data_IF_098009603208
#
_entry.id   IF_098009603208
#
_cell.length_a   1.000
_cell.length_b   1.000
_cell.length_c   1.000
_cell.angle_alpha   90.00
_cell.angle_beta   90.00
_cell.angle_gamma   90.00
#
_symmetry.space_group_name_H-M   'P 1'
#
loop_
_entity.id
_entity.type
_entity.pdbx_description
1 polymer ?
#
# COMPACT_ATOMS: atom_id res chain seq x y z
N UNK A 1 -46.93 -4.10 72.83
CA UNK A 1 -46.41 -4.33 71.86
C UNK A 1 -45.55 -3.47 71.24
N UNK A 2 -44.10 -3.34 70.99
CA UNK A 2 -42.97 -4.00 70.18
C UNK A 2 -43.08 -3.21 68.86
N UNK A 3 -42.38 -2.50 68.51
CA UNK A 3 -41.40 -2.63 67.87
C UNK A 3 -40.76 -3.34 66.30
N UNK A 4 -40.37 -2.32 65.56
CA UNK A 4 -39.40 -2.83 64.84
C UNK A 4 -38.69 -0.89 64.10
N UNK A 5 -37.45 -0.81 64.66
CA UNK A 5 -36.48 0.34 63.84
C UNK A 5 -35.82 -0.82 62.91
N UNK A 6 -35.45 0.08 61.86
CA UNK A 6 -33.78 -0.18 61.44
C UNK A 6 -34.21 0.59 59.91
N UNK A 7 -32.87 1.21 60.36
CA UNK A 7 -31.98 2.34 59.43
C UNK A 7 -31.84 1.79 58.24
N UNK A 8 -31.31 2.17 57.03
CA UNK A 8 -30.48 1.86 56.00
C UNK A 8 -30.23 3.06 54.84
N UNK A 9 -28.71 3.67 55.41
CA UNK A 9 -28.00 3.67 54.88
C UNK A 9 -27.86 4.80 53.05
N UNK A 10 -27.28 5.45 53.43
CA UNK A 10 -26.67 6.39 52.21
C UNK A 10 -25.83 5.24 51.05
N UNK A 11 -25.89 5.92 49.71
CA UNK A 11 -24.81 5.45 49.06
C UNK A 11 -25.81 6.48 47.96
N UNK A 12 -24.39 7.86 47.92
CA UNK A 12 -24.56 8.59 46.65
C UNK A 12 -24.14 7.79 46.00
N UNK A 13 -24.57 7.60 44.67
CA UNK A 13 -23.99 7.03 43.38
C UNK A 13 -23.21 8.31 42.76
N UNK A 14 -21.49 8.46 43.20
CA UNK A 14 -20.85 8.96 42.14
C UNK A 14 -20.81 8.67 41.01
N UNK A 15 -21.29 8.97 40.06
CA UNK A 15 -21.18 8.80 38.71
C UNK A 15 -19.88 9.03 38.42
N UNK A 16 -19.09 7.79 37.99
CA UNK A 16 -18.00 7.75 37.09
C UNK A 16 -17.88 8.14 36.24
N UNK A 17 -17.80 9.06 36.21
CA UNK A 17 -16.96 10.17 34.85
C UNK A 17 -15.92 10.02 34.80
N UNK A 18 -15.33 8.36 34.40
CA UNK A 18 -13.77 8.57 33.74
C UNK A 18 -13.90 9.23 32.13
N UNK A 19 -13.42 10.15 32.72
CA UNK A 19 -13.08 10.99 31.48
C UNK A 19 -11.19 10.98 31.39
N UNK A 20 -10.77 9.72 30.67
CA UNK A 20 -9.70 9.35 30.55
C UNK A 20 -8.72 9.60 29.75
N UNK A 21 -9.51 11.41 29.33
CA UNK A 21 -8.80 11.78 27.97
C UNK A 21 -7.75 12.81 28.28
N UNK A 22 -7.16 12.75 29.56
CA UNK A 22 -6.01 13.78 29.84
C UNK A 22 -4.57 13.37 30.48
N UNK A 23 -3.59 12.24 29.77
CA UNK A 23 -2.50 12.21 30.54
C UNK A 23 -1.67 10.86 29.15
N UNK A 24 -1.89 10.94 27.58
CA UNK A 24 -0.98 10.45 27.33
C UNK A 24 -0.42 11.53 26.81
N UNK A 25 0.92 11.89 26.72
CA UNK A 25 1.88 12.68 26.39
C UNK A 25 2.08 12.58 25.19
N UNK A 26 2.18 13.54 24.28
CA UNK A 26 2.52 13.54 23.02
C UNK A 26 3.46 12.45 22.27
N UNK A 27 3.28 11.16 21.29
CA UNK A 27 4.39 9.85 21.77
C UNK A 27 5.48 11.05 20.70
N UNK A 28 6.86 10.77 20.97
CA UNK A 28 8.21 10.80 20.67
C UNK A 28 7.50 9.96 19.36
N UNK A 29 8.73 10.51 18.07
CA UNK A 29 9.23 9.92 16.91
C UNK A 29 9.54 8.52 16.93
N UNK A 30 9.80 7.97 17.81
CA UNK A 30 10.03 6.36 18.16
C UNK A 30 8.85 5.86 18.38
N UNK A 31 8.13 6.02 19.39
CA UNK A 31 6.57 5.69 19.94
C UNK A 31 5.53 6.00 18.34
N UNK A 32 5.90 6.80 17.52
CA UNK A 32 5.31 7.26 16.39
C UNK A 32 5.41 5.90 15.51
N UNK A 33 6.92 6.03 15.33
CA UNK A 33 7.27 4.67 14.12
C UNK A 33 6.38 3.40 14.82
N UNK A 34 7.15 2.80 16.07
CA UNK A 34 6.45 1.63 16.72
C UNK A 34 5.03 1.71 16.33
N UNK A 35 4.22 2.63 16.63
CA UNK A 35 2.88 2.44 16.62
C UNK A 35 2.33 2.08 15.23
N UNK A 36 3.07 2.58 14.31
CA UNK A 36 2.72 2.59 12.26
C UNK A 36 3.14 1.18 11.86
N UNK A 37 4.66 0.26 12.99
CA UNK A 37 4.72 -0.63 12.77
C UNK A 37 3.85 -2.20 13.18
N UNK A 38 3.59 -1.76 14.29
CA UNK A 38 2.29 -2.81 15.10
C UNK A 38 1.27 -2.83 14.61
N UNK A 39 1.29 -1.34 13.62
CA UNK A 39 -0.29 -1.21 13.31
C UNK A 39 -0.53 -1.29 11.78
N UNK A 40 0.41 -2.31 11.53
CA UNK A 40 0.75 -2.74 9.80
C UNK A 40 1.25 -1.67 8.67
N UNK A 41 1.08 -0.57 9.14
CA UNK A 41 0.89 0.84 8.49
C UNK A 41 2.49 1.01 7.23
N UNK A 42 3.63 0.63 8.22
CA UNK A 42 4.48 -0.02 7.80
C UNK A 42 5.91 -0.95 7.77
N UNK A 43 6.40 -1.12 7.31
CA UNK A 43 7.56 -2.20 7.68
C UNK A 43 8.74 -1.17 7.43
N UNK A 44 9.85 -2.10 7.85
CA UNK A 44 11.37 -1.47 8.01
C UNK A 44 11.65 -3.26 7.53
N UNK A 45 12.62 -2.79 5.91
CA UNK A 45 13.88 -3.98 5.40
C UNK A 45 14.81 -3.90 6.27
N UNK A 46 14.69 -5.37 6.98
CA UNK A 46 15.82 -5.97 7.89
C UNK A 46 17.14 -5.96 7.07
N UNK A 47 17.53 -5.48 6.10
CA UNK A 47 18.84 -5.58 5.59
C UNK A 47 19.46 -4.43 5.29
N UNK A 48 18.33 -3.35 4.37
CA UNK A 48 18.28 -1.85 4.24
C UNK A 48 18.16 -1.12 5.36
N UNK A 49 17.87 -1.75 5.97
CA UNK A 49 17.17 -0.75 7.35
C UNK A 49 16.32 0.50 6.44
N UNK A 50 15.69 0.26 5.13
CA UNK A 50 14.85 0.92 4.45
C UNK A 50 13.11 0.79 5.34
N UNK A 51 12.72 2.12 5.72
CA UNK A 51 11.54 1.97 6.33
C UNK A 51 10.65 2.79 5.01
N UNK A 52 9.47 1.72 4.55
CA UNK A 52 8.14 1.54 3.80
C UNK A 52 6.84 1.61 4.17
N UNK A 53 5.99 2.18 3.22
CA UNK A 53 4.63 1.44 3.82
C UNK A 53 3.93 0.18 3.08
N UNK A 54 3.31 -0.57 3.80
CA UNK A 54 3.09 -2.00 3.85
C UNK A 54 2.36 -1.80 2.16
N UNK A 55 2.61 -2.87 1.72
CA UNK A 55 1.24 -3.36 0.99
C UNK A 55 -0.43 -3.59 0.87
N UNK A 56 -0.56 -3.67 2.39
CA UNK A 56 -2.44 -3.80 2.68
C UNK A 56 -2.70 -2.73 3.14
N UNK A 57 -1.65 -1.83 3.71
CA UNK A 57 -1.92 -0.36 3.59
C UNK A 57 -1.92 0.60 2.64
N UNK A 58 -0.89 0.50 1.47
CA UNK A 58 -1.28 1.15 0.65
C UNK A 58 -3.01 0.31 -0.33
N UNK A 59 -2.92 -0.67 0.01
CA UNK A 59 -4.65 -1.00 -0.79
C UNK A 59 -5.80 0.02 -0.11
N UNK A 60 -5.72 -0.11 1.40
CA UNK A 60 -6.58 0.72 2.01
C UNK A 60 -6.43 2.29 1.53
N UNK A 61 -5.23 2.45 1.24
CA UNK A 61 -4.87 3.94 0.79
C UNK A 61 -5.31 4.49 -0.35
N UNK A 62 -5.29 3.62 -1.17
CA UNK A 62 -5.77 3.43 -2.73
C UNK A 62 -7.22 3.91 -2.94
N UNK A 63 -8.33 3.32 -2.27
CA UNK A 63 -9.70 3.80 -1.99
C UNK A 63 -9.75 5.12 -2.03
N UNK A 64 -9.03 5.79 -0.61
CA UNK A 64 -9.01 7.65 -0.36
C UNK A 64 -8.28 7.82 -1.52
N UNK A 65 -6.96 7.37 -1.46
CA UNK A 65 -6.62 8.27 -3.30
C UNK A 65 -7.45 8.21 -4.27
N UNK A 66 -8.32 7.37 -4.52
CA UNK A 66 -9.20 7.46 -5.82
C UNK A 66 -10.22 8.33 -5.75
N UNK A 67 -10.52 8.59 -4.11
CA UNK A 67 -11.41 9.70 -3.90
C UNK A 67 -11.21 10.94 -4.19
N UNK A 68 -9.68 11.41 -3.54
CA UNK A 68 -8.92 12.54 -3.44
C UNK A 68 -8.46 13.02 -4.41
N UNK A 69 -7.98 12.48 -4.82
CA UNK A 69 -6.82 12.78 -5.87
C UNK A 69 -7.71 14.13 -7.22
N UNK A 70 -8.41 13.69 -7.59
CA UNK A 70 -8.95 14.69 -8.77
C UNK A 70 -10.13 15.12 -8.11
N UNK A 71 -10.85 15.23 -7.00
CA UNK A 71 -11.73 15.74 -6.39
C UNK A 71 -11.57 17.48 -6.52
N UNK A 72 -12.86 17.92 -6.68
CA UNK A 72 -12.82 19.61 -7.17
C UNK A 72 -12.25 20.28 -5.44
N UNK A 73 -11.45 20.76 -5.38
CA UNK A 73 -10.95 21.74 -4.10
C UNK A 73 -12.35 22.05 -3.35
N UNK A 74 -13.69 22.61 -3.84
CA UNK A 74 -14.57 22.41 -2.85
C UNK A 74 -15.17 21.43 -1.88
N UNK A 75 -15.29 20.09 -2.62
CA UNK A 75 -15.55 18.61 -2.31
C UNK A 75 -14.82 18.19 -1.28
N UNK A 76 -12.97 18.49 -1.46
CA UNK A 76 -11.91 18.17 -0.65
C UNK A 76 -12.34 18.80 0.44
N UNK A 77 -12.46 20.50 0.35
CA UNK A 77 -12.83 21.18 1.43
C UNK A 77 -13.80 20.60 2.63
N UNK A 78 -14.98 20.29 1.35
CA UNK A 78 -16.31 19.62 2.23
C UNK A 78 -16.37 18.37 3.36
N UNK A 79 -15.24 17.37 2.75
CA UNK A 79 -14.60 16.35 3.27
C UNK A 79 -13.75 16.86 4.62
N UNK A 80 -12.74 17.27 4.31
CA UNK A 80 -12.06 18.13 5.50
C UNK A 80 -12.78 19.13 6.42
N UNK A 81 -14.03 19.60 5.93
CA UNK A 81 -14.90 20.40 7.41
C UNK A 81 -15.73 19.22 8.06
N UNK A 82 -15.98 18.12 7.04
CA UNK A 82 -16.74 16.71 7.86
C UNK A 82 -16.10 15.99 8.68
N UNK A 83 -14.72 15.79 8.27
CA UNK A 83 -13.89 14.80 9.46
C UNK A 83 -13.54 15.78 10.21
N UNK A 84 -12.80 17.07 10.31
CA UNK A 84 -12.66 18.19 11.65
C UNK A 84 -13.52 18.97 12.19
N UNK A 85 -15.21 18.72 11.67
CA UNK A 85 -16.11 19.20 12.57
C UNK A 85 -15.89 20.44 12.29
N UNK A 86 -15.38 21.63 11.13
CA UNK A 86 -15.58 22.66 10.83
C UNK A 86 -16.83 23.63 10.45
N UNK A 87 -17.21 24.43 10.73
CA UNK A 87 -18.52 25.17 9.96
C UNK A 87 -18.53 25.18 8.85
N UNK A 88 -17.88 24.89 7.60
CA UNK A 88 -18.13 24.99 6.25
C UNK A 88 -16.77 24.67 5.82
N UNK A 89 -16.98 24.46 4.16
CA UNK A 89 -15.61 24.15 3.17
C UNK A 89 -15.39 25.33 3.69
N UNK A 90 -15.48 26.33 3.46
CA UNK A 90 -14.66 27.76 3.41
C UNK A 90 -13.90 27.80 4.93
N UNK A 91 -14.60 27.38 6.07
CA UNK A 91 -13.44 27.21 7.26
C UNK A 91 -12.16 26.33 7.12
N UNK A 92 -12.63 25.43 6.64
CA UNK A 92 -11.64 24.22 6.30
C UNK A 92 -10.62 24.61 4.92
N UNK A 93 -10.98 25.60 4.00
CA UNK A 93 -10.06 26.27 3.23
C UNK A 93 -8.97 26.97 3.77
N UNK A 94 -9.41 28.02 4.66
CA UNK A 94 -8.37 28.68 5.94
C UNK A 94 -7.61 27.62 6.65
N UNK A 95 -8.15 26.86 7.03
CA UNK A 95 -7.36 26.04 8.15
C UNK A 95 -6.44 25.19 7.04
N UNK A 96 -6.37 24.30 5.88
CA UNK A 96 -5.50 23.60 5.09
C UNK A 96 -4.38 24.48 4.02
N UNK A 97 -4.73 26.09 4.60
CA UNK A 97 -4.22 26.93 3.67
C UNK A 97 -3.22 27.53 4.53
N UNK A 98 -3.63 27.54 6.15
CA UNK A 98 -2.84 27.79 7.25
C UNK A 98 -1.92 26.98 7.84
N UNK A 99 -2.28 25.73 7.24
CA UNK A 99 -1.28 25.02 8.19
C UNK A 99 -0.56 24.18 6.65
N UNK A 100 -1.07 24.51 5.66
CA UNK A 100 -0.25 23.77 4.29
C UNK A 100 -0.68 22.16 4.19
N UNK A 101 -2.03 21.91 4.82
CA UNK A 101 -2.18 20.08 4.97
C UNK A 101 -2.51 20.19 2.62
N UNK A 102 -2.10 19.40 2.74
CA UNK A 102 -1.55 18.53 1.38
C UNK A 102 -3.04 17.36 1.19
N UNK A 103 -3.27 17.26 0.03
CA UNK A 103 -4.26 16.44 -0.34
C UNK A 103 -3.65 15.04 0.26
N UNK A 104 -2.65 14.52 -0.14
CA UNK A 104 -1.76 13.26 0.48
C UNK A 104 -1.74 12.94 1.90
N UNK A 105 -1.65 14.45 2.67
CA UNK A 105 -1.46 14.25 3.97
C UNK A 105 -3.07 13.51 4.45
N UNK A 106 -3.91 14.21 4.14
CA UNK A 106 -5.46 14.10 4.23
C UNK A 106 -5.75 12.50 3.52
N UNK A 107 -5.76 12.40 3.08
CA UNK A 107 -5.60 10.34 1.99
C UNK A 107 -5.27 9.73 3.27
N UNK A 108 -4.03 10.36 4.16
CA UNK A 108 -3.13 8.96 4.37
C UNK A 108 -3.63 9.49 6.22
N UNK A 109 -4.09 10.45 6.86
CA UNK A 109 -4.73 10.84 7.55
C UNK A 109 -6.28 9.32 7.72
N UNK A 110 -7.06 9.63 6.53
CA UNK A 110 -8.22 8.90 6.57
C UNK A 110 -7.74 7.21 6.39
N UNK A 111 -6.91 6.78 5.74
CA UNK A 111 -6.62 5.58 5.36
C UNK A 111 -5.87 4.64 6.81
N UNK A 112 -4.65 5.91 7.37
CA UNK A 112 -4.35 5.30 8.42
C UNK A 112 -5.56 4.97 9.83
N UNK A 113 -6.55 5.94 10.13
CA UNK A 113 -7.67 5.78 10.39
C UNK A 113 -8.50 4.66 10.43
N UNK A 114 -8.99 4.32 9.18
CA UNK A 114 -9.22 3.25 8.47
C UNK A 114 -9.21 2.11 8.65
N UNK A 115 -7.59 1.87 8.95
CA UNK A 115 -6.59 0.84 8.74
C UNK A 115 -6.02 0.33 10.77
N UNK A 116 -6.06 0.98 11.38
CA UNK A 116 -5.88 0.76 12.83
C UNK A 116 -7.04 0.49 13.42
N UNK A 117 -7.16 -0.79 14.11
CA UNK A 117 -7.87 -1.19 14.69
C UNK A 117 -8.55 0.14 15.97
N UNK A 118 -7.19 0.48 16.54
CA UNK A 118 -7.68 1.34 17.53
C UNK A 118 -7.33 3.02 17.12
N UNK A 119 -8.26 3.60 17.08
CA UNK A 119 -8.03 4.85 16.26
C UNK A 119 -7.30 5.84 17.14
N UNK A 120 -6.46 6.70 17.03
CA UNK A 120 -5.38 7.55 17.83
C UNK A 120 -6.03 8.41 17.54
N UNK A 121 -5.88 9.59 18.64
CA UNK A 121 -5.80 10.84 18.76
C UNK A 121 -5.84 11.58 17.18
N UNK A 122 -6.52 12.14 17.38
CA UNK A 122 -6.65 13.34 16.17
C UNK A 122 -5.13 13.83 15.52
N UNK A 123 -4.80 14.16 17.00
CA UNK A 123 -2.85 15.51 16.99
C UNK A 123 -2.33 13.87 16.92
N UNK A 124 -2.18 13.38 17.27
CA UNK A 124 -1.45 11.52 16.60
C UNK A 124 -1.38 11.40 15.74
N UNK A 125 -2.52 11.30 14.99
CA UNK A 125 -3.00 10.39 13.71
C UNK A 125 -2.69 11.81 12.31
N UNK A 126 -3.13 12.96 12.88
CA UNK A 126 -2.08 14.39 11.74
C UNK A 126 -0.47 13.78 11.63
N UNK A 127 -0.03 13.87 13.27
CA UNK A 127 1.75 13.38 13.15
C UNK A 127 1.87 12.10 12.00
N UNK A 128 0.91 10.92 12.44
CA UNK A 128 1.42 9.81 11.37
C UNK A 128 1.23 10.07 10.43
N UNK A 129 -0.27 10.84 9.38
CA UNK A 129 -0.14 10.73 8.17
C UNK A 129 0.57 11.62 7.52
N UNK A 130 1.17 12.92 8.17
CA UNK A 130 2.59 13.42 7.60
C UNK A 130 3.65 12.88 7.87
N UNK A 131 4.31 11.82 8.88
CA UNK A 131 5.29 10.56 8.19
C UNK A 131 5.07 9.96 7.57
N UNK A 132 3.68 9.28 7.47
CA UNK A 132 3.66 8.64 6.19
C UNK A 132 3.30 8.95 4.74
N UNK A 133 3.14 10.34 4.93
CA UNK A 133 2.86 10.86 3.00
C UNK A 133 4.13 11.33 2.75
N UNK A 134 6.04 11.56 3.88
CA UNK A 134 6.89 11.12 3.51
C UNK A 134 7.62 9.95 2.80
N UNK A 135 7.18 9.14 3.56
CA UNK A 135 7.59 7.12 2.80
C UNK A 135 6.95 6.76 1.34
N UNK A 136 7.65 6.17 0.85
CA UNK A 136 7.63 5.16 -0.18
C UNK A 136 6.81 4.64 -0.05
N UNK A 137 6.09 4.20 -0.75
CA UNK A 137 5.53 3.02 -0.87
C UNK A 137 6.31 1.67 -1.15
N UNK A 138 6.18 0.47 -0.24
CA UNK A 138 6.95 -0.56 -0.50
C UNK A 138 6.73 -0.96 -2.10
N UNK A 139 7.36 -2.16 -2.43
CA UNK A 139 7.30 -2.61 -3.89
C UNK A 139 5.86 -2.56 -3.96
N UNK A 140 5.56 -2.40 -5.72
CA UNK A 140 4.48 -3.24 -5.96
C UNK A 140 4.15 -4.56 -6.47
N UNK A 141 5.67 -5.15 -6.48
CA UNK A 141 5.54 -6.31 -7.04
C UNK A 141 5.72 -7.59 -5.70
N UNK A 142 5.12 -8.63 -6.34
CA UNK A 142 4.39 -9.80 -5.23
C UNK A 142 5.57 -10.56 -4.32
N UNK A 143 5.32 -11.01 -3.18
CA UNK A 143 6.73 -11.62 -2.67
C UNK A 143 6.51 -13.09 -2.93
N UNK A 144 5.65 -13.54 -4.02
CA UNK A 144 6.05 -15.24 -4.81
C UNK A 144 6.96 -14.56 -6.08
N UNK A 145 7.88 -13.36 -6.11
CA UNK A 145 8.36 -13.55 -7.19
C UNK A 145 9.89 -12.76 -6.55
N UNK A 146 10.84 -12.86 -7.58
CA UNK A 146 11.96 -12.15 -7.15
C UNK A 146 11.95 -10.74 -7.29
N UNK A 147 12.06 -9.79 -6.59
CA UNK A 147 12.31 -8.38 -7.18
C UNK A 147 13.31 -8.03 -7.95
N UNK A 148 13.05 -7.55 -8.82
CA UNK A 148 14.37 -7.05 -9.65
C UNK A 148 13.91 -5.35 -9.59
N UNK A 149 15.23 -4.92 -10.26
CA UNK A 149 15.20 -3.39 -10.26
C UNK A 149 16.31 -3.29 -11.66
N UNK A 150 16.30 -1.68 -12.21
CA UNK A 150 17.39 -1.41 -13.42
C UNK A 150 18.53 -1.96 -13.10
N UNK A 151 19.35 -2.33 -12.00
CA UNK A 151 20.68 -2.96 -11.74
C UNK A 151 20.88 -3.82 -12.06
N UNK A 152 19.60 -5.07 -11.88
CA UNK A 152 19.59 -6.03 -11.16
C UNK A 152 18.86 -7.15 -12.62
N UNK A 153 18.12 -6.87 -13.46
CA UNK A 153 17.36 -7.64 -13.93
C UNK A 153 18.07 -8.27 -15.16
N UNK A 154 18.98 -7.85 -15.99
CA UNK A 154 19.95 -7.95 -17.08
C UNK A 154 20.69 -9.23 -16.41
N UNK A 155 21.27 -9.17 -15.10
CA UNK A 155 21.72 -9.81 -14.50
C UNK A 155 21.20 -11.08 -14.14
N UNK A 156 19.34 -11.15 -13.52
CA UNK A 156 18.46 -12.08 -13.65
C UNK A 156 18.13 -12.39 -15.01
N UNK A 157 18.05 -12.23 -16.44
CA UNK A 157 17.86 -12.69 -17.20
C UNK A 157 19.16 -13.56 -18.35
N UNK A 158 20.27 -13.06 -17.67
CA UNK A 158 21.34 -13.81 -18.18
C UNK A 158 22.00 -15.05 -17.61
N UNK A 159 21.51 -15.05 -16.31
CA UNK A 159 21.49 -16.30 -15.48
C UNK A 159 20.91 -17.55 -15.69
N UNK A 160 19.70 -17.17 -16.31
CA UNK A 160 18.76 -17.96 -16.53
C UNK A 160 18.49 -18.37 -17.99
N UNK A 161 18.49 -19.67 -18.29
CA UNK A 161 18.23 -19.75 -19.90
C UNK A 161 17.33 -19.47 -20.10
N UNK A 162 16.22 -19.81 -19.45
CA UNK A 162 14.47 -18.72 -19.96
C UNK A 162 14.08 -18.31 -18.48
N UNK A 163 13.50 -16.54 -18.46
CA UNK A 163 13.19 -16.27 -17.60
C UNK A 163 11.67 -15.58 -17.93
N UNK A 164 11.57 -15.00 -16.89
CA UNK A 164 10.05 -13.87 -17.16
C UNK A 164 10.45 -12.97 -16.48
N UNK A 165 10.01 -11.50 -16.71
CA UNK A 165 9.94 -10.57 -16.15
C UNK A 165 8.06 -9.56 -16.03
N UNK A 166 7.82 -9.63 -14.98
CA UNK A 166 6.35 -9.04 -14.64
C UNK A 166 6.60 -7.58 -14.61
N UNK A 167 6.26 -6.82 -14.73
CA UNK A 167 6.14 -5.39 -14.75
C UNK A 167 4.57 -5.10 -13.71
N UNK A 168 5.02 -4.53 -12.44
CA UNK A 168 3.75 -3.59 -11.62
C UNK A 168 3.43 -2.70 -11.56
N UNK A 169 2.95 -1.89 -10.82
CA UNK A 169 2.69 -0.55 -10.48
C UNK A 169 1.91 -0.26 -9.42
N UNK A 170 1.83 0.29 -8.43
CA UNK A 170 1.00 1.22 -7.16
C UNK A 170 -0.11 1.83 -8.20
N UNK A 171 -1.25 1.65 -7.43
CA UNK A 171 -2.66 2.04 -7.83
C UNK A 171 -3.27 1.71 -9.35
N UNK A 172 -3.23 0.50 -9.52
CA UNK A 172 -3.12 0.14 -10.32
C UNK A 172 -4.12 -1.56 -10.75
N UNK A 173 -5.43 -1.26 -10.92
CA UNK A 173 -7.00 -1.87 -10.66
C UNK A 173 -6.18 -3.28 -11.61
N UNK A 174 -5.70 -3.38 -12.99
CA UNK A 174 -5.13 -4.20 -13.58
C UNK A 174 -4.41 -5.47 -13.17
N UNK A 175 -3.23 -4.41 -12.08
CA UNK A 175 -2.04 -4.89 -11.80
C UNK A 175 -2.84 -5.77 -9.80
N UNK A 176 -3.58 -5.44 -9.60
CA UNK A 176 -4.13 -6.22 -8.55
C UNK A 176 -5.06 -7.05 -9.22
N UNK A 177 -6.17 -7.29 -9.73
CA UNK A 177 -6.72 -8.63 -10.38
C UNK A 177 -5.86 -9.37 -10.95
N UNK A 178 -4.44 -9.53 -11.35
CA UNK A 178 -3.71 -9.58 -11.44
C UNK A 178 -2.85 -11.10 -10.40
N UNK A 179 -2.84 -9.96 -9.56
CA UNK A 179 -2.00 -10.80 -8.00
C UNK A 179 -3.01 -12.03 -7.62
N UNK A 180 -4.44 -11.19 -7.76
CA UNK A 180 -5.25 -12.45 -7.84
C UNK A 180 -5.38 -13.57 -8.00
N UNK A 181 -5.22 -13.47 -9.71
CA UNK A 181 -4.99 -14.92 -10.24
C UNK A 181 -3.23 -15.60 -10.57
N UNK A 182 -2.50 -14.82 -9.29
CA UNK A 182 -0.80 -14.93 -9.48
C UNK A 182 -0.75 -16.12 -9.54
N UNK A 183 -0.93 -16.78 -8.53
CA UNK A 183 -0.70 -18.60 -8.05
C UNK A 183 -0.88 -19.50 -9.29
N UNK A 184 -2.24 -19.37 -9.73
CA UNK A 184 -2.23 -19.87 -10.84
C UNK A 184 -1.48 -19.26 -12.41
N UNK A 185 -1.36 -18.03 -12.28
CA UNK A 185 -0.29 -17.74 -12.97
C UNK A 185 1.06 -18.69 -13.35
N UNK A 186 1.96 -18.48 -11.62
CA UNK A 186 2.61 -19.14 -11.69
C UNK A 186 2.58 -20.37 -12.07
N UNK A 187 1.62 -21.41 -11.71
CA UNK A 187 2.03 -22.67 -11.68
C UNK A 187 1.33 -22.94 -13.38
N UNK A 188 1.11 -22.20 -13.89
CA UNK A 188 1.09 -22.10 -15.59
C UNK A 188 2.36 -22.02 -16.15
N UNK A 189 3.61 -21.47 -15.38
CA UNK A 189 5.20 -21.13 -16.24
C UNK A 189 5.75 -22.41 -15.97
N UNK A 190 6.31 -22.73 -16.55
CA UNK A 190 7.32 -24.60 -17.00
C UNK A 190 7.94 -24.42 -15.35
N UNK A 191 8.32 -25.05 -14.80
CA UNK A 191 9.25 -25.23 -13.53
C UNK A 191 10.54 -24.52 -13.70
N UNK A 192 11.41 -24.62 -14.73
CA UNK A 192 12.54 -24.46 -15.04
C UNK A 192 12.73 -22.98 -15.55
N UNK A 193 11.18 -22.09 -15.57
CA UNK A 193 11.88 -20.68 -16.04
C UNK A 193 11.97 -19.73 -15.04
N UNK A 194 12.70 -19.53 -14.22
CA UNK A 194 13.08 -18.47 -13.76
C UNK A 194 11.76 -16.97 -13.52
N UNK A 195 11.07 -16.72 -12.32
CA UNK A 195 9.93 -15.66 -12.78
C UNK A 195 10.59 -14.58 -11.53
N UNK A 196 10.70 -12.73 -12.32
CA UNK A 196 11.15 -11.79 -11.58
C UNK A 196 9.94 -10.86 -11.44
N UNK A 197 9.88 -9.83 -10.63
CA UNK A 197 8.94 -8.61 -11.18
C UNK A 197 9.84 -7.63 -10.92
N UNK A 198 9.53 -6.27 -11.43
CA UNK A 198 9.89 -5.11 -10.98
C UNK A 198 8.74 -4.13 -10.75
N UNK A 199 9.11 -2.90 -10.24
CA UNK A 199 8.35 -1.35 -10.44
C UNK A 199 8.48 -1.13 -11.53
N UNK A 200 7.52 -0.96 -12.47
CA UNK A 200 7.81 -0.34 -13.69
C UNK A 200 7.95 1.20 -13.44
N UNK A 201 7.22 1.51 -12.47
CA UNK A 201 7.61 3.42 -12.30
C UNK A 201 9.15 3.71 -11.72
N UNK A 202 9.75 2.72 -10.87
CA UNK A 202 11.21 3.17 -10.50
C UNK A 202 11.78 1.95 -11.54
N UNK A 203 11.79 1.66 -12.73
CA UNK A 203 12.83 1.10 -13.55
C UNK A 203 12.60 1.71 -14.87
N UNK A 204 12.43 2.65 -14.77
CA UNK A 204 12.58 3.26 -16.41
C UNK A 204 13.08 2.61 -17.45
N UNK A 205 14.75 2.55 -17.11
CA UNK A 205 15.43 1.66 -18.27
C UNK A 205 14.68 0.50 -18.61
N UNK A 206 14.70 -0.01 -17.80
CA UNK A 206 14.07 -2.05 -18.56
C UNK A 206 12.80 -1.36 -19.30
N UNK A 207 11.57 -1.14 -19.04
CA UNK A 207 10.67 0.08 -20.01
C UNK A 207 11.56 0.03 -21.21
N UNK A 208 12.50 0.78 -21.46
CA UNK A 208 12.51 1.70 -22.55
C UNK A 208 13.57 0.49 -23.39
N UNK A 209 14.50 -0.18 -23.06
CA UNK A 209 14.99 -1.38 -23.21
C UNK A 209 14.36 -2.34 -23.80
N UNK A 210 13.05 -2.94 -23.22
CA UNK A 210 12.19 -3.65 -23.48
C UNK A 210 10.91 -3.44 -24.68
N UNK A 211 10.87 -1.90 -24.25
CA UNK A 211 9.26 -1.22 -25.04
C UNK A 211 7.86 -1.34 -24.85
N UNK A 212 8.44 -1.74 -22.94
CA UNK A 212 6.99 -1.94 -21.95
C UNK A 212 6.29 -0.61 -21.45
N UNK A 213 5.56 0.20 -22.51
CA UNK A 213 5.32 1.11 -21.66
C UNK A 213 3.74 1.12 -20.66
N UNK A 214 3.42 0.29 -20.12
CA UNK A 214 2.11 0.38 -19.09
C UNK A 214 2.35 -1.08 -18.10
N UNK A 215 1.55 -1.09 -17.36
CA UNK A 215 1.57 -2.33 -15.94
C UNK A 215 0.12 -2.45 -16.47
N UNK A 216 0.08 -3.72 -15.86
CA UNK A 216 0.87 -5.15 -15.60
C UNK A 216 1.29 -5.24 -16.94
N UNK A 217 2.51 -6.05 -16.83
CA UNK A 217 2.93 -7.08 -18.25
C UNK A 217 3.86 -7.81 -18.00
N UNK A 218 4.24 -8.68 -18.82
CA UNK A 218 5.41 -10.01 -18.80
C UNK A 218 6.19 -9.60 -20.05
N UNK A 219 7.33 -9.69 -19.82
CA UNK A 219 8.25 -9.99 -21.09
C UNK A 219 8.96 -11.56 -20.69
N UNK A 220 9.20 -11.75 -21.71
CA UNK A 220 9.73 -13.55 -21.65
C UNK A 220 11.08 -13.56 -22.51
N UNK A 221 12.31 -14.10 -21.63
CA UNK A 221 13.44 -14.15 -22.28
C UNK A 221 14.30 -15.71 -22.51
N UNK A 222 14.93 -15.88 -23.44
CA UNK A 222 16.13 -16.59 -23.55
C UNK A 222 17.59 -16.35 -23.48
N UNK A 223 17.89 -17.20 -22.98
CA UNK A 223 19.66 -16.41 -22.99
C UNK A 223 20.03 -15.29 -22.89
N UNK A 224 18.92 -14.50 -22.20
CA UNK A 224 18.89 -12.86 -21.92
C UNK A 224 18.52 -12.32 -22.81
N UNK A 225 18.09 -12.82 -23.73
CA UNK A 225 17.50 -12.02 -25.20
C UNK A 225 15.86 -12.15 -24.99
N UNK A 226 15.78 -10.81 -25.20
CA UNK A 226 13.57 -10.96 -25.33
C UNK A 226 13.13 -11.12 -25.89
N UNK A 227 12.33 -12.44 -26.06
CA UNK A 227 11.42 -13.07 -27.12
C UNK A 227 10.07 -12.74 -27.13
N UNK A 228 9.13 -12.57 -26.18
CA UNK A 228 8.14 -11.93 -26.11
C UNK A 228 7.78 -10.70 -25.41
N UNK A 229 6.83 -9.95 -25.60
CA UNK A 229 6.67 -9.54 -24.45
C UNK A 229 5.00 -9.36 -24.65
N UNK A 230 4.48 -8.69 -23.87
CA UNK A 230 3.09 -7.89 -23.49
C UNK A 230 2.32 -7.50 -22.26
N UNK A 231 1.86 -6.41 -22.76
CA UNK A 231 0.97 -5.74 -21.66
C UNK A 231 -0.83 -5.58 -21.50
N UNK A 232 -1.30 -5.35 -20.37
CA UNK A 232 -2.16 -5.60 -19.66
C UNK A 232 -2.29 -6.39 -19.31
N UNK A 233 -3.50 -7.31 -18.03
CA UNK A 233 -3.35 -7.88 -17.52
C UNK A 233 -3.26 -9.60 -17.74
N UNK A 234 -2.69 -10.13 -17.36
CA UNK A 234 -2.66 -11.77 -18.08
C UNK A 234 -3.33 -12.53 -17.28
N UNK A 235 -4.14 -13.93 -18.43
CA UNK A 235 -4.64 -14.91 -17.34
C UNK A 235 -3.74 -16.17 -17.37
N UNK A 236 -3.79 -16.95 -16.74
CA UNK A 236 -3.24 -18.29 -16.73
C UNK A 236 -2.91 -18.83 -18.09
N UNK A 237 -4.37 -18.70 -18.63
CA UNK A 237 -4.01 -19.68 -20.22
C UNK A 237 -3.23 -18.56 -21.09
N UNK A 238 -3.30 -17.34 -21.01
CA UNK A 238 -2.26 -16.21 -21.92
C UNK A 238 -1.00 -16.89 -21.62
N UNK A 239 -0.36 -16.66 -20.42
CA UNK A 239 0.82 -16.96 -20.04
C UNK A 239 1.30 -18.49 -20.10
N UNK A 240 0.70 -19.30 -20.12
CA UNK A 240 0.86 -20.94 -20.85
C UNK A 240 1.32 -20.62 -22.15
N UNK A 241 0.22 -20.49 -23.01
CA UNK A 241 0.59 -20.07 -24.50
C UNK A 241 1.82 -19.38 -25.16
N UNK A 242 1.57 -18.17 -24.22
CA UNK A 242 3.28 -17.27 -24.64
C UNK A 242 4.44 -18.72 -24.02
N UNK A 243 4.14 -19.19 -23.18
CA UNK A 243 5.57 -20.13 -23.07
C UNK A 243 5.81 -21.44 -23.77
N UNK A 244 4.72 -21.78 -23.65
CA UNK A 244 4.71 -23.01 -25.31
C UNK A 244 5.51 -22.01 -26.66
N UNK A 245 4.90 -20.87 -26.97
CA UNK A 245 5.33 -20.20 -28.02
C UNK A 245 6.72 -20.07 -28.01
N UNK A 246 7.53 -19.43 -26.69
CA UNK A 246 8.59 -19.36 -26.71
C UNK A 246 9.41 -20.64 -26.86
N UNK A 247 8.95 -21.27 -25.57
CA UNK A 247 10.54 -21.80 -25.02
C UNK A 247 10.04 -23.47 -25.41
N UNK A 248 8.82 -24.08 -26.08
CA UNK A 248 8.39 -25.36 -26.90
C UNK A 248 9.43 -24.83 -28.01
N UNK A 249 9.36 -24.40 -28.71
CA UNK A 249 10.07 -24.58 -30.14
C UNK A 249 11.55 -24.57 -30.20
N UNK A 250 11.98 -24.85 -28.97
CA UNK A 250 13.52 -24.34 -28.83
C UNK A 250 14.33 -26.16 -28.51
N UNK A 251 13.32 -27.04 -28.44
CA UNK A 251 14.02 -28.49 -28.12
C UNK A 251 14.75 -29.25 -29.24
N UNK A 252 15.40 -28.36 -30.00
CA UNK A 252 15.82 -29.25 -31.56
C UNK A 252 16.78 -28.16 -31.96
N UNK A 253 17.90 -28.50 -31.24
CA UNK A 253 19.46 -27.58 -32.15
C UNK A 253 20.53 -28.72 -31.35
#
# INVERSE_FOLDING_TARGET
>A
MTADDTDTERTGATVDTGSDDNDRADPDAEALLDALIDGGVVAVDPETSTVATTAEFEDTRAVYHDTYADASAERFHESVAEVFGLDSAGAAAEQVDELGVTREEFVAYLAIDAHLDRSPSTATLARMARVVSELRPGTPVPDAVVELDDGSYERFVSSHDRAIVTVWKHHCDPCEAMKDDLDEILAAIPDEVAVGGLDGEDCPEFRRAIGIDAAPALALFTDGELREGFTGRATPDRVAAACTEVYEDGDGA
#
